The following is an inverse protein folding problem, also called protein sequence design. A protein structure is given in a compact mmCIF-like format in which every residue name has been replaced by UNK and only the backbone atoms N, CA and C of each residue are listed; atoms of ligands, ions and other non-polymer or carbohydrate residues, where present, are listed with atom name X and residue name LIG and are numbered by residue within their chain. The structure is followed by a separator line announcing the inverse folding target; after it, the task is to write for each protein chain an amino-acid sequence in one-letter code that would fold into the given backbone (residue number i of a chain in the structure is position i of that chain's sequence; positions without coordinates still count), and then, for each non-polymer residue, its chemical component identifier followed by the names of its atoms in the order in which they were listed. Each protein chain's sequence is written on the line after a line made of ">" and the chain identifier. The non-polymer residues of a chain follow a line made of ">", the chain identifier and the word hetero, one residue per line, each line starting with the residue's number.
data_IF_238036949961
#
_entry.id   IF_238036949961
#
_cell.length_a   1.000
_cell.length_b   1.000
_cell.length_c   1.000
_cell.angle_alpha   90.00
_cell.angle_beta   90.00
_cell.angle_gamma   90.00
#
_symmetry.space_group_name_H-M   'P 1'
#
loop_
_entity.id
_entity.type
_entity.pdbx_description
1 polymer ?
#
# COMPACT_ATOMS: atom_id res chain seq x y z
N UNK A 1 -29.27 -17.61 94.19
CA UNK A 1 -29.46 -17.33 93.05
C UNK A 1 -30.56 -17.97 92.17
N UNK A 2 -31.47 -17.38 91.84
CA UNK A 2 -32.49 -18.00 91.12
C UNK A 2 -32.34 -17.99 89.63
N UNK A 3 -33.02 -19.28 88.68
CA UNK A 3 -32.79 -19.30 87.43
C UNK A 3 -33.12 -18.15 86.80
N UNK A 4 -33.74 -16.87 86.81
CA UNK A 4 -34.03 -16.05 86.39
C UNK A 4 -32.67 -15.12 86.69
N UNK A 5 -32.15 -14.66 87.45
CA UNK A 5 -30.78 -13.70 87.81
C UNK A 5 -29.59 -14.16 86.73
N UNK A 6 -29.71 -15.39 86.55
CA UNK A 6 -28.75 -16.23 86.05
C UNK A 6 -28.85 -15.87 84.35
N UNK A 7 -30.02 -15.79 83.96
CA UNK A 7 -30.91 -15.33 82.88
C UNK A 7 -30.14 -14.21 82.41
N UNK A 8 -30.57 -13.16 83.46
CA UNK A 8 -30.60 -11.47 82.73
C UNK A 8 -29.08 -11.50 82.88
N UNK A 9 -28.36 -12.10 84.06
CA UNK A 9 -26.59 -11.24 84.26
C UNK A 9 -25.61 -11.89 83.07
N UNK A 10 -26.08 -13.45 82.22
CA UNK A 10 -25.44 -13.97 81.34
C UNK A 10 -25.95 -14.10 79.90
N UNK A 11 -27.57 -13.88 79.69
CA UNK A 11 -27.75 -13.61 78.48
C UNK A 11 -26.60 -12.55 77.47
N UNK A 12 -26.65 -11.12 77.79
CA UNK A 12 -25.93 -10.19 77.11
C UNK A 12 -24.16 -10.42 76.64
N UNK A 13 -23.61 -10.72 78.26
CA UNK A 13 -22.43 -11.73 78.04
C UNK A 13 -22.07 -12.56 76.95
N UNK A 14 -22.83 -13.71 76.79
CA UNK A 14 -23.41 -15.02 75.85
C UNK A 14 -23.32 -14.28 74.75
N UNK A 15 -24.89 -12.95 74.52
CA UNK A 15 -24.75 -12.25 73.21
C UNK A 15 -23.29 -11.94 72.72
N UNK A 16 -22.76 -10.79 73.13
CA UNK A 16 -21.53 -10.37 72.95
C UNK A 16 -20.27 -11.33 72.92
N UNK A 17 -19.97 -12.31 73.51
CA UNK A 17 -19.20 -13.23 72.94
C UNK A 17 -19.71 -14.23 71.97
N UNK A 18 -20.85 -14.21 71.54
CA UNK A 18 -21.51 -15.02 70.10
C UNK A 18 -20.75 -14.05 69.09
N UNK A 19 -21.05 -12.63 69.21
CA UNK A 19 -20.95 -11.27 68.31
C UNK A 19 -19.31 -11.66 67.76
N UNK A 20 -18.32 -11.49 68.70
CA UNK A 20 -17.19 -11.77 68.79
C UNK A 20 -16.93 -12.98 67.97
N UNK A 21 -17.18 -14.04 68.35
CA UNK A 21 -17.03 -14.74 67.85
C UNK A 21 -17.31 -15.16 66.41
N UNK A 22 -18.36 -14.86 66.16
CA UNK A 22 -18.96 -14.85 64.67
C UNK A 22 -17.96 -13.89 63.92
N UNK A 23 -17.62 -12.29 64.51
CA UNK A 23 -16.79 -11.52 63.57
C UNK A 23 -15.90 -12.01 63.42
N UNK A 24 -14.77 -12.63 63.87
CA UNK A 24 -14.05 -13.18 63.80
C UNK A 24 -13.45 -14.64 62.77
N UNK A 25 -14.82 -15.21 63.01
CA UNK A 25 -15.18 -15.91 61.68
C UNK A 25 -14.94 -15.82 60.82
N UNK A 26 -16.28 -14.34 60.62
CA UNK A 26 -15.93 -13.61 58.92
C UNK A 26 -15.14 -13.40 58.77
N UNK A 27 -13.80 -12.50 59.24
CA UNK A 27 -12.72 -12.41 59.68
C UNK A 27 -11.49 -13.09 59.00
N UNK A 28 -11.50 -14.57 59.26
CA UNK A 28 -10.88 -15.41 58.78
C UNK A 28 -11.18 -16.03 57.21
N UNK A 29 -12.79 -15.84 57.13
CA UNK A 29 -13.02 -16.62 56.14
C UNK A 29 -12.42 -15.98 54.73
N UNK A 30 -12.75 -14.46 55.29
CA UNK A 30 -12.42 -13.22 54.22
C UNK A 30 -11.20 -12.90 53.94
N UNK A 31 -10.11 -13.42 55.61
CA UNK A 31 -8.88 -13.64 55.34
C UNK A 31 -8.42 -14.46 53.89
N UNK A 32 -9.00 -15.99 54.55
CA UNK A 32 -8.68 -17.19 53.74
C UNK A 32 -8.92 -16.43 52.23
N UNK A 33 -10.04 -16.10 51.93
CA UNK A 33 -10.87 -15.99 50.44
C UNK A 33 -9.46 -15.08 49.85
N UNK A 34 -8.88 -13.84 50.49
CA UNK A 34 -7.75 -13.06 50.11
C UNK A 34 -6.61 -13.36 49.64
N UNK A 35 -6.18 -14.61 50.47
CA UNK A 35 -4.92 -15.58 50.43
C UNK A 35 -5.54 -16.82 49.54
N UNK A 36 -6.44 -17.51 49.44
CA UNK A 36 -6.78 -18.33 48.68
C UNK A 36 -6.76 -17.73 46.92
N UNK A 37 -7.32 -16.29 46.39
CA UNK A 37 -7.64 -15.61 45.41
C UNK A 37 -6.20 -15.56 45.08
N UNK A 38 -5.13 -14.90 46.44
CA UNK A 38 -3.92 -14.64 45.43
C UNK A 38 -3.26 -15.65 45.40
N UNK A 39 -3.40 -17.28 46.10
CA UNK A 39 -1.91 -18.27 46.25
C UNK A 39 -2.90 -19.24 44.69
N UNK A 40 -3.85 -18.78 44.15
CA UNK A 40 -4.13 -19.78 42.82
C UNK A 40 -2.44 -20.05 41.95
N UNK A 41 -2.18 -21.38 41.96
CA UNK A 41 -0.86 -21.80 40.79
C UNK A 41 -1.01 -20.97 39.71
N UNK A 42 0.25 -20.54 39.07
CA UNK A 42 0.63 -19.67 38.41
C UNK A 42 0.60 -20.96 36.87
N UNK A 43 -0.69 -20.89 35.95
CA UNK A 43 -0.28 -22.07 35.00
C UNK A 43 0.95 -21.26 33.93
N UNK A 44 2.17 -22.38 33.85
CA UNK A 44 3.41 -21.52 32.79
C UNK A 44 2.48 -22.00 31.48
N UNK A 45 3.29 -20.96 30.78
CA UNK A 45 3.31 -21.39 29.13
C UNK A 45 4.40 -21.04 28.26
N UNK A 46 4.26 -21.60 27.17
CA UNK A 46 5.50 -21.52 26.69
C UNK A 46 5.30 -20.50 25.81
N UNK A 47 6.33 -19.12 25.23
CA UNK A 47 6.14 -18.21 24.50
C UNK A 47 6.22 -18.51 22.87
N UNK A 48 5.20 -18.80 22.44
CA UNK A 48 5.00 -19.09 20.36
C UNK A 48 6.12 -17.76 19.78
N UNK A 49 7.01 -18.52 18.75
CA UNK A 49 7.64 -17.78 17.85
C UNK A 49 6.50 -17.16 17.28
N UNK A 50 6.54 -15.42 17.03
CA UNK A 50 5.44 -14.58 16.28
C UNK A 50 5.85 -13.94 15.27
N UNK A 51 7.56 -13.91 15.74
CA UNK A 51 8.35 -12.86 14.90
C UNK A 51 7.87 -12.88 13.25
N UNK A 52 7.86 -12.43 12.39
CA UNK A 52 7.38 -12.63 11.33
C UNK A 52 5.99 -12.91 10.50
N UNK A 53 5.29 -13.19 11.38
CA UNK A 53 3.96 -13.69 11.21
C UNK A 53 2.73 -11.99 11.59
N UNK A 54 1.46 -12.20 11.27
CA UNK A 54 0.63 -11.13 10.99
C UNK A 54 -0.05 -11.25 12.72
N UNK A 55 -0.26 -10.22 13.03
CA UNK A 55 -0.75 -10.10 14.42
C UNK A 55 -2.05 -10.46 14.19
N UNK A 56 -3.03 -10.85 13.34
CA UNK A 56 -4.23 -10.86 12.91
C UNK A 56 -4.34 -12.85 12.85
N UNK A 57 -3.00 -13.52 12.31
CA UNK A 57 -2.88 -14.63 12.46
C UNK A 57 -2.91 -15.45 14.19
N UNK A 58 -1.92 -14.81 14.46
CA UNK A 58 -1.49 -14.92 16.15
C UNK A 58 -2.34 -14.63 17.07
N UNK A 59 -3.06 -14.04 16.93
CA UNK A 59 -3.82 -13.42 18.43
C UNK A 59 -4.39 -14.45 18.97
N UNK A 60 -5.26 -15.09 18.28
CA UNK A 60 -6.30 -16.12 18.73
C UNK A 60 -5.44 -16.95 19.26
N UNK A 61 -4.09 -17.31 19.43
CA UNK A 61 -3.35 -18.31 20.09
C UNK A 61 -2.59 -17.59 21.35
N UNK A 62 -2.25 -16.44 21.03
CA UNK A 62 -1.75 -15.85 21.98
C UNK A 62 -2.65 -15.42 23.05
N UNK A 63 -4.13 -15.22 23.01
CA UNK A 63 -5.25 -14.97 23.82
C UNK A 63 -5.21 -16.26 24.44
N UNK A 64 -5.41 -17.47 23.60
CA UNK A 64 -6.05 -18.81 23.91
C UNK A 64 -4.54 -19.16 25.46
N UNK A 65 -3.02 -18.86 25.20
CA UNK A 65 -2.07 -18.36 25.98
C UNK A 65 -2.12 -17.26 27.28
N UNK A 66 -3.59 -17.15 27.41
CA UNK A 66 -3.86 -15.71 28.24
C UNK A 66 -2.91 -14.73 28.02
N UNK A 67 -1.97 -14.48 27.55
CA UNK A 67 -0.99 -13.93 27.60
C UNK A 67 -1.76 -12.04 27.16
N UNK A 68 -1.35 -11.24 28.19
CA UNK A 68 -1.54 -9.68 28.01
C UNK A 68 -0.67 -9.00 27.20
N UNK A 69 -1.36 -8.92 25.97
CA UNK A 69 -0.64 -8.29 24.61
C UNK A 69 -0.70 -6.53 24.71
N UNK A 70 0.56 -6.14 24.35
CA UNK A 70 0.93 -4.78 24.45
C UNK A 70 1.03 -4.14 23.19
N UNK A 71 0.82 -4.21 22.21
CA UNK A 71 0.67 -3.82 20.54
C UNK A 71 1.59 -1.99 20.87
N UNK A 72 2.44 -1.98 20.15
CA UNK A 72 3.52 -1.01 19.89
C UNK A 72 3.54 -1.28 17.79
N UNK A 73 3.56 0.42 17.50
CA UNK A 73 3.62 0.40 16.40
C UNK A 73 5.00 1.06 15.94
N UNK A 74 5.56 0.39 15.01
CA UNK A 74 6.70 0.96 14.41
C UNK A 74 6.87 1.42 12.67
N UNK A 75 7.32 1.79 12.03
CA UNK A 75 7.64 2.01 10.89
C UNK A 75 9.02 1.46 10.16
N UNK A 76 8.48 0.08 9.35
CA UNK A 76 9.70 -0.62 8.52
C UNK A 76 9.62 -0.47 7.32
N UNK A 77 10.13 0.39 6.30
CA UNK A 77 9.39 0.02 4.92
C UNK A 77 9.91 -0.75 4.43
N UNK A 78 10.62 -1.47 4.62
CA UNK A 78 11.12 -2.69 4.27
C UNK A 78 11.14 -3.88 4.97
N UNK A 79 9.64 -4.15 5.34
CA UNK A 79 8.92 -5.01 5.87
C UNK A 79 7.54 -4.68 5.29
N UNK A 80 7.08 -6.46 5.53
CA UNK A 80 5.35 -6.24 5.10
C UNK A 80 4.78 -5.87 6.48
N UNK A 81 3.74 -4.69 5.80
CA UNK A 81 2.78 -4.42 7.06
C UNK A 81 2.04 -5.60 7.63
N UNK A 82 1.74 -5.06 8.94
CA UNK A 82 1.12 -5.96 10.17
C UNK A 82 1.73 -7.02 10.23
N UNK A 83 2.97 -7.34 9.95
CA UNK A 83 3.98 -8.46 10.79
C UNK A 83 4.66 -7.99 11.70
N UNK A 84 4.54 -8.89 12.84
CA UNK A 84 5.13 -9.09 14.02
C UNK A 84 6.98 -8.41 14.00
N UNK A 85 7.16 -7.83 14.00
CA UNK A 85 8.73 -7.29 13.85
C UNK A 85 9.82 -7.74 14.86
N UNK A 86 8.95 -7.34 16.06
CA UNK A 86 9.47 -7.54 17.77
C UNK A 86 8.54 -8.39 18.53
N UNK A 87 9.08 -9.11 19.49
CA UNK A 87 8.54 -9.61 20.43
C UNK A 87 9.44 -9.36 21.87
N UNK A 88 8.70 -8.37 22.71
CA UNK A 88 9.28 -8.67 24.32
C UNK A 88 9.75 -9.70 25.02
N UNK A 89 9.39 -11.15 24.72
CA UNK A 89 9.71 -12.15 25.06
C UNK A 89 10.04 -13.17 24.12
N UNK A 90 11.59 -14.00 24.60
CA UNK A 90 11.90 -14.56 23.21
C UNK A 90 11.29 -16.16 23.62
N UNK A 91 11.11 -16.55 22.04
CA UNK A 91 10.09 -18.00 21.86
C UNK A 91 10.84 -18.95 22.54
N UNK A 92 10.07 -20.23 23.13
CA UNK A 92 10.42 -20.76 23.67
C UNK A 92 10.68 -20.58 25.40
N UNK A 93 10.58 -19.49 26.01
CA UNK A 93 10.73 -19.10 27.30
C UNK A 93 9.30 -19.42 28.02
N UNK A 94 9.19 -20.44 29.50
CA UNK A 94 8.27 -20.56 29.77
C UNK A 94 7.90 -19.14 30.88
N UNK A 95 6.41 -18.80 31.11
CA UNK A 95 6.06 -17.53 31.84
C UNK A 95 4.69 -17.99 32.02
N UNK A 96 4.77 -16.88 32.99
CA UNK A 96 3.09 -17.17 33.85
C UNK A 96 1.94 -16.75 33.14
N UNK A 97 0.80 -17.41 32.79
CA UNK A 97 -0.91 -17.18 31.84
C UNK A 97 -1.14 -16.10 32.69
N UNK A 98 -0.89 -14.47 31.76
CA UNK A 98 -1.46 -13.31 32.20
C UNK A 98 -0.06 -12.39 32.31
N UNK A 99 0.60 -12.83 31.77
CA UNK A 99 1.52 -11.98 31.89
C UNK A 99 2.10 -11.40 30.20
N UNK A 100 2.28 -10.21 30.53
CA UNK A 100 2.34 -8.93 29.67
C UNK A 100 3.69 -9.05 28.79
N UNK A 101 3.26 -9.16 27.34
CA UNK A 101 3.88 -9.19 25.90
C UNK A 101 4.03 -7.92 25.35
N UNK A 102 4.85 -7.11 25.24
CA UNK A 102 4.96 -6.03 23.92
C UNK A 102 4.91 -6.76 22.56
N UNK A 103 4.24 -6.66 21.64
CA UNK A 103 4.33 -6.71 20.42
C UNK A 103 4.84 -5.64 19.58
N UNK A 104 5.67 -5.74 18.71
CA UNK A 104 6.07 -4.21 17.92
C UNK A 104 5.47 -5.21 16.54
N UNK A 105 4.33 -4.32 16.07
CA UNK A 105 3.80 -4.27 14.23
C UNK A 105 4.35 -3.49 13.86
N UNK A 106 4.95 -3.78 12.33
CA UNK A 106 5.30 -2.99 10.93
C UNK A 106 3.69 -2.78 10.97
N UNK A 107 3.90 -1.38 10.81
CA UNK A 107 2.59 -0.36 10.09
C UNK A 107 3.04 -0.11 9.13
N UNK A 108 4.14 0.26 7.66
CA UNK A 108 4.56 0.44 7.06
C UNK A 108 4.99 2.02 6.71
N UNK A 109 4.93 1.92 5.52
CA UNK A 109 4.66 4.08 4.93
C UNK A 109 3.37 4.30 5.52
N UNK A 110 3.33 5.28 5.56
CA UNK A 110 2.36 6.36 5.50
C UNK A 110 1.36 6.14 4.14
N UNK A 111 0.09 5.50 4.26
CA UNK A 111 -0.65 5.43 2.94
C UNK A 111 -1.35 6.70 3.05
N UNK A 112 -1.87 6.87 1.55
CA UNK A 112 -1.62 8.78 1.20
C UNK A 112 -2.90 8.41 0.67
N UNK A 113 -4.12 9.06 0.58
CA UNK A 113 -4.94 8.94 -0.77
C UNK A 113 -4.63 10.27 -1.89
N UNK A 114 -4.05 9.81 -2.87
CA UNK A 114 -3.46 10.58 -4.07
C UNK A 114 -4.75 11.53 -4.25
N UNK A 115 -4.19 13.34 -4.01
CA UNK A 115 -4.99 13.91 -4.30
C UNK A 115 -5.30 14.01 -5.43
N UNK A 116 -6.69 14.87 -5.84
CA UNK A 116 -6.73 15.25 -7.49
C UNK A 116 -6.35 16.63 -8.01
N UNK A 117 -5.11 16.59 -8.48
CA UNK A 117 -4.49 17.13 -8.98
C UNK A 117 -4.48 17.88 -10.35
N UNK A 118 -5.97 17.20 -11.38
CA UNK A 118 -6.37 17.10 -12.10
C UNK A 118 -6.63 18.50 -12.47
N UNK A 119 -7.05 19.29 -13.94
CA UNK A 119 -7.46 20.37 -13.69
C UNK A 119 -6.63 21.79 -13.22
N UNK A 120 -5.97 21.72 -12.07
CA UNK A 120 -5.50 22.49 -11.20
C UNK A 120 -3.55 23.40 -12.33
N UNK A 121 -3.78 24.42 -11.52
CA UNK A 121 -2.37 24.90 -12.24
C UNK A 121 -0.97 24.00 -11.88
N UNK A 122 0.34 23.82 -12.39
CA UNK A 122 1.17 22.76 -11.94
C UNK A 122 2.10 23.49 -10.44
N UNK A 123 1.85 24.99 -10.57
CA UNK A 123 1.77 26.04 -8.99
C UNK A 123 1.05 25.35 -7.60
N UNK A 124 -0.74 25.02 -8.30
CA UNK A 124 -1.41 25.19 -7.25
C UNK A 124 -0.82 23.03 -6.95
N UNK A 125 -1.11 22.39 -7.96
CA UNK A 125 -0.61 21.23 -7.88
C UNK A 125 0.26 20.72 -6.76
N UNK A 126 1.78 21.51 -7.32
CA UNK A 126 2.98 21.16 -6.03
C UNK A 126 2.38 21.84 -4.93
N UNK A 127 1.72 22.61 -4.84
CA UNK A 127 1.44 23.32 -3.30
C UNK A 127 0.89 22.19 -2.81
N UNK A 128 -0.49 21.43 -3.29
CA UNK A 128 -0.83 20.47 -2.80
C UNK A 128 -0.39 19.26 -2.36
N UNK A 129 0.52 18.66 -3.04
CA UNK A 129 1.40 17.83 -2.91
C UNK A 129 2.69 17.88 -1.62
N UNK A 130 2.73 18.71 -1.38
CA UNK A 130 3.59 19.80 -0.13
C UNK A 130 2.73 19.21 1.06
N UNK A 131 1.55 19.20 0.99
CA UNK A 131 0.50 18.89 2.42
C UNK A 131 -0.32 18.20 2.18
N UNK A 132 -0.45 16.65 2.46
CA UNK A 132 -1.82 15.81 2.02
C UNK A 132 -1.25 15.00 3.27
N UNK A 133 -3.16 15.01 3.71
CA UNK A 133 -3.39 14.32 4.56
C UNK A 133 -3.10 12.95 4.90
N UNK A 134 -2.15 12.87 6.29
CA UNK A 134 -2.28 11.04 6.37
C UNK A 134 -2.83 10.74 7.83
N UNK A 135 -3.91 10.41 7.99
CA UNK A 135 -4.98 10.81 9.00
C UNK A 135 -4.48 11.74 9.91
N UNK A 136 -4.03 11.95 10.79
CA UNK A 136 -4.15 13.45 11.92
C UNK A 136 -2.60 14.56 11.46
N UNK A 137 -1.99 13.81 10.05
CA UNK A 137 -0.89 14.67 9.85
C UNK A 137 -0.68 14.93 9.08
N UNK A 138 0.42 16.01 8.06
CA UNK A 138 0.46 16.15 6.87
C UNK A 138 1.92 15.70 6.68
N UNK A 139 1.84 14.76 5.74
CA UNK A 139 2.64 14.26 4.79
C UNK A 139 3.23 14.93 3.37
N UNK A 140 4.24 15.18 2.91
CA UNK A 140 4.87 15.38 1.48
C UNK A 140 4.98 14.48 0.95
N UNK A 141 4.23 14.64 -0.57
CA UNK A 141 4.22 13.57 -1.62
C UNK A 141 5.30 14.67 -2.39
N UNK A 142 6.48 13.59 -2.99
CA UNK A 142 7.61 14.09 -3.75
C UNK A 142 6.95 13.90 -5.30
N UNK A 143 7.37 14.91 -5.88
CA UNK A 143 7.56 14.92 -7.73
C UNK A 143 8.33 14.26 -8.36
N UNK A 144 8.25 13.16 -9.12
CA UNK A 144 9.04 12.46 -9.74
C UNK A 144 9.58 12.97 -11.21
N UNK A 145 8.92 13.76 -11.55
CA UNK A 145 9.27 14.35 -13.04
C UNK A 145 7.45 15.14 -13.36
N UNK A 146 7.97 15.86 -14.20
CA UNK A 146 7.04 16.83 -14.81
C UNK A 146 7.07 16.43 -16.89
N UNK A 147 6.36 15.69 -17.38
CA UNK A 147 6.08 15.69 -18.86
C UNK A 147 5.36 16.86 -19.17
N UNK A 148 5.50 17.01 -20.70
CA UNK A 148 4.67 18.19 -21.54
C UNK A 148 4.18 18.56 -22.40
N UNK A 149 2.87 18.69 -22.47
CA UNK A 149 2.45 18.12 -23.77
C UNK A 149 1.83 19.59 -24.65
N UNK A 150 1.61 19.88 -25.52
CA UNK A 150 1.35 20.76 -26.44
C UNK A 150 -0.32 20.99 -25.80
N UNK A 151 -1.04 22.03 -26.03
CA UNK A 151 -2.35 22.65 -25.21
C UNK A 151 -3.08 22.17 -26.43
N UNK A 152 -4.08 21.59 -26.24
CA UNK A 152 -5.64 21.48 -27.46
C UNK A 152 -6.01 22.56 -27.12
N UNK A 153 -7.09 22.46 -28.22
CA UNK A 153 -7.79 23.91 -28.83
C UNK A 153 -8.86 23.32 -27.09
N UNK A 154 -8.82 24.99 -26.31
CA UNK A 154 -9.62 25.06 -25.44
C UNK A 154 -9.03 24.58 -23.89
N UNK A 155 -7.99 23.75 -24.06
CA UNK A 155 -6.92 23.89 -22.55
C UNK A 155 -6.38 25.09 -22.26
N UNK A 156 -6.20 25.44 -21.16
CA UNK A 156 -5.50 26.39 -20.29
C UNK A 156 -3.85 25.72 -20.17
N UNK A 157 -2.82 27.32 -20.49
CA UNK A 157 -1.98 26.60 -20.53
C UNK A 157 -1.34 26.37 -18.75
N UNK A 158 -0.28 25.56 -18.24
CA UNK A 158 0.54 25.09 -17.34
C UNK A 158 -0.35 24.49 -16.37
N UNK A 159 -1.45 23.52 -17.25
CA UNK A 159 -2.41 23.04 -16.07
C UNK A 159 -2.50 21.86 -16.21
N UNK A 160 -2.37 21.20 -15.88
CA UNK A 160 -2.24 19.40 -15.31
C UNK A 160 -3.49 18.68 -16.12
N UNK A 161 -3.06 17.76 -16.54
CA UNK A 161 -3.62 17.14 -17.69
C UNK A 161 -4.24 15.82 -16.92
N UNK A 162 -2.97 15.12 -16.55
CA UNK A 162 -3.26 13.53 -15.69
C UNK A 162 -1.58 13.80 -14.49
N UNK A 163 -2.26 12.75 -14.15
CA UNK A 163 -1.20 12.70 -12.78
C UNK A 163 -1.35 10.72 -13.08
N UNK A 164 -0.13 10.47 -11.83
CA UNK A 164 0.24 9.09 -11.86
C UNK A 164 1.01 9.38 -10.49
N UNK A 165 0.41 8.73 -9.41
CA UNK A 165 -0.44 7.99 -9.10
C UNK A 165 -2.43 9.06 -9.38
N UNK A 166 -2.88 7.98 -10.03
CA UNK A 166 -4.64 8.54 -10.33
C UNK A 166 -5.43 9.16 -9.09
N UNK A 167 -5.86 10.43 -9.28
CA UNK A 167 -6.51 10.87 -8.12
C UNK A 167 -7.47 9.58 -7.06
N UNK A 168 -7.21 9.52 -5.60
CA UNK A 168 -8.60 8.82 -4.96
C UNK A 168 -7.38 7.97 -4.73
N UNK A 169 -6.83 7.11 -5.53
CA UNK A 169 -5.27 6.30 -4.84
C UNK A 169 -4.87 6.01 -3.94
N UNK A 170 -4.91 4.64 -3.24
CA UNK A 170 -3.50 4.68 -2.03
C UNK A 170 -2.52 4.86 -2.82
N UNK A 171 -1.94 5.62 -2.05
CA UNK A 171 -0.17 5.87 -2.69
C UNK A 171 0.27 5.86 -1.05
N UNK A 172 1.77 6.11 -1.24
CA UNK A 172 2.87 6.50 -0.09
C UNK A 172 3.36 7.31 -0.15
N UNK A 173 4.21 7.83 0.84
CA UNK A 173 5.20 9.21 0.83
C UNK A 173 6.62 8.62 0.10
N UNK A 174 6.67 7.56 -0.18
CA UNK A 174 8.34 6.94 -0.90
C UNK A 174 7.71 6.85 -2.75
N UNK A 175 6.40 7.18 -3.03
CA UNK A 175 5.98 6.35 -4.53
C UNK A 175 5.95 8.18 -4.99
N UNK A 176 6.62 8.51 -6.02
CA UNK A 176 6.85 9.58 -6.88
C UNK A 176 5.76 10.05 -7.51
N UNK A 177 5.42 11.06 -7.03
CA UNK A 177 3.78 11.53 -8.03
C UNK A 177 4.97 12.28 -9.61
N UNK A 178 4.11 11.85 -10.87
CA UNK A 178 4.57 12.06 -12.12
C UNK A 178 2.95 13.11 -12.80
N UNK A 179 3.38 14.29 -13.07
CA UNK A 179 2.41 15.07 -13.54
C UNK A 179 2.52 15.25 -15.04
N UNK A 180 1.30 15.18 -15.84
CA UNK A 180 1.75 15.37 -17.51
C UNK A 180 0.59 16.85 -17.60
N UNK A 181 1.30 18.04 -18.31
CA UNK A 181 1.06 19.35 -17.51
C UNK A 181 1.33 19.72 -19.34
N UNK A 182 -0.36 20.84 -19.38
CA UNK A 182 0.21 21.80 -20.37
C UNK A 182 0.91 22.97 -20.87
N UNK A 183 2.18 22.81 -21.58
CA UNK A 183 2.85 23.74 -22.44
C UNK A 183 2.78 25.07 -22.07
N UNK A 184 2.85 26.16 -21.60
CA UNK A 184 3.28 27.36 -21.64
C UNK A 184 3.09 27.94 -23.21
N UNK A 185 2.12 28.74 -23.84
CA UNK A 185 1.94 29.06 -25.16
C UNK A 185 3.10 29.31 -25.91
N UNK A 186 4.47 29.01 -26.38
CA UNK A 186 5.05 29.25 -27.37
C UNK A 186 4.24 30.05 -28.73
N UNK A 187 5.10 31.39 -28.62
CA UNK A 187 4.64 31.83 -29.94
C UNK A 187 4.98 31.20 -30.77
N UNK A 188 3.88 30.25 -31.61
CA UNK A 188 3.81 29.26 -32.83
C UNK A 188 4.57 30.37 -34.06
N UNK A 189 5.56 29.45 -34.52
CA UNK A 189 5.28 29.91 -35.90
C UNK A 189 4.72 28.91 -36.49
N UNK A 190 3.54 29.49 -37.06
CA UNK A 190 2.49 29.06 -37.88
C UNK A 190 3.20 28.23 -39.16
N UNK A 191 3.08 26.54 -39.18
CA UNK A 191 3.67 25.85 -39.97
C UNK A 191 4.36 24.57 -39.63
N UNK A 192 4.71 24.70 -38.25
CA UNK A 192 5.56 23.48 -37.78
C UNK A 192 4.56 22.15 -37.18
N UNK A 193 4.82 21.31 -37.89
CA UNK A 193 4.31 20.04 -37.67
C UNK A 193 4.33 19.77 -36.80
N UNK A 194 3.32 19.16 -35.78
CA UNK A 194 3.67 18.76 -33.86
C UNK A 194 4.49 17.87 -33.47
N UNK A 195 5.91 17.72 -33.67
CA UNK A 195 6.60 16.95 -32.72
C UNK A 195 6.96 17.03 -31.48
N UNK A 196 6.14 15.56 -30.91
CA UNK A 196 6.11 15.18 -29.58
C UNK A 196 7.66 14.99 -28.88
N UNK A 197 8.15 16.05 -28.45
CA UNK A 197 9.41 15.31 -27.73
C UNK A 197 9.46 14.97 -26.56
N UNK A 198 9.82 13.98 -26.45
CA UNK A 198 10.10 13.34 -24.90
C UNK A 198 11.57 12.77 -24.56
N UNK A 199 12.24 13.06 -23.51
CA UNK A 199 13.57 13.63 -23.12
C UNK A 199 13.80 12.37 -21.95
N UNK A 200 14.87 12.03 -21.68
CA UNK A 200 15.17 11.08 -20.86
C UNK A 200 14.97 11.41 -19.35
N UNK A 201 14.12 10.70 -18.45
CA UNK A 201 13.57 11.61 -17.15
C UNK A 201 12.09 11.50 -17.11
N UNK A 202 11.38 11.57 -18.15
CA UNK A 202 9.96 11.51 -18.78
C UNK A 202 9.02 10.51 -18.24
N UNK A 203 7.89 10.93 -18.11
CA UNK A 203 7.31 9.15 -17.73
C UNK A 203 7.05 8.94 -19.04
N UNK A 204 7.49 7.78 -19.01
CA UNK A 204 7.10 6.66 -20.34
C UNK A 204 5.35 6.08 -20.31
N UNK A 205 4.92 6.09 -18.81
CA UNK A 205 3.29 6.11 -19.36
C UNK A 205 2.62 7.01 -19.68
N UNK A 206 2.98 8.53 -19.28
CA UNK A 206 2.28 9.83 -20.11
C UNK A 206 2.94 9.69 -21.73
N UNK A 207 4.22 9.26 -22.29
CA UNK A 207 4.30 9.34 -23.21
C UNK A 207 3.41 8.48 -24.01
N UNK A 208 3.44 6.68 -23.00
CA UNK A 208 2.78 6.26 -23.91
C UNK A 208 1.20 6.30 -24.27
N UNK A 209 0.63 7.20 -23.22
CA UNK A 209 -0.99 7.23 -23.27
C UNK A 209 -0.61 8.59 -24.55
N UNK A 210 -0.18 9.58 -24.38
CA UNK A 210 -0.10 10.24 -25.71
C UNK A 210 -0.03 9.48 -26.89
N UNK A 211 1.10 9.28 -27.11
CA UNK A 211 1.25 8.26 -28.64
C UNK A 211 -0.05 7.49 -28.88
N UNK A 212 -0.77 6.86 -27.57
CA UNK A 212 -1.69 5.98 -27.98
C UNK A 212 -2.84 6.59 -28.63
N UNK A 213 -3.01 8.02 -28.22
CA UNK A 213 -4.39 8.89 -28.52
C UNK A 213 -3.86 9.44 -29.80
N UNK A 214 -2.96 9.63 -30.12
CA UNK A 214 -2.10 10.59 -31.32
C UNK A 214 -2.45 8.99 -32.47
N UNK A 215 -2.63 7.67 -31.97
CA UNK A 215 -2.26 6.69 -32.87
C UNK A 215 -0.61 6.73 -33.50
N UNK A 216 -0.04 7.46 -32.87
CA UNK A 216 1.35 6.89 -33.28
C UNK A 216 2.14 5.62 -32.42
N UNK A 217 2.71 4.74 -33.51
CA UNK A 217 3.32 3.95 -33.40
C UNK A 217 4.25 3.78 -32.37
N UNK A 218 4.21 2.96 -31.02
CA UNK A 218 5.69 2.56 -30.45
C UNK A 218 6.34 1.70 -29.99
N UNK A 219 7.48 1.27 -29.70
CA UNK A 219 8.01 0.06 -29.67
C UNK A 219 9.06 0.90 -28.13
N UNK A 220 8.89 -0.09 -27.05
CA UNK A 220 9.78 -0.23 -25.86
C UNK A 220 10.43 -1.09 -25.40
N UNK A 221 12.08 -0.88 -25.04
CA UNK A 221 12.90 -1.88 -24.87
C UNK A 221 13.07 -1.58 -23.57
N UNK A 222 12.53 -2.98 -22.28
CA UNK A 222 13.27 -2.44 -20.96
C UNK A 222 14.22 -2.63 -20.45
N UNK A 223 15.13 -1.66 -19.66
CA UNK A 223 16.41 -1.34 -19.18
C UNK A 223 16.18 -1.59 -17.42
N UNK A 224 16.61 -2.84 -17.13
CA UNK A 224 16.11 -3.22 -15.35
C UNK A 224 17.27 -1.79 -14.84
N UNK A 225 16.38 -1.22 -13.76
CA UNK A 225 17.43 -0.43 -12.58
C UNK A 225 17.33 -1.15 -11.21
N UNK A 226 17.98 -1.03 -10.21
CA UNK A 226 18.57 -1.15 -9.05
C UNK A 226 17.44 -0.02 -7.99
N UNK A 227 17.38 0.90 -9.37
CA UNK A 227 17.03 2.51 -7.87
C UNK A 227 15.45 2.31 -8.46
N UNK A 228 14.57 1.83 -7.33
CA UNK A 228 12.83 1.85 -7.70
C UNK A 228 12.27 3.30 -7.92
N UNK A 229 12.92 4.38 -7.97
CA UNK A 229 12.63 5.88 -7.87
C UNK A 229 13.00 6.29 -9.91
N UNK A 230 13.45 5.50 -10.25
CA UNK A 230 13.62 5.39 -11.88
C UNK A 230 12.80 4.40 -12.66
N UNK A 231 11.95 3.56 -11.93
CA UNK A 231 11.23 2.74 -13.02
C UNK A 231 10.11 3.46 -13.34
N UNK A 232 9.80 3.51 -14.62
CA UNK A 232 9.01 4.46 -15.17
C UNK A 232 9.37 5.26 -16.17
N UNK A 233 10.63 5.86 -15.53
CA UNK A 233 11.30 6.92 -16.55
C UNK A 233 11.93 6.64 -17.52
N UNK A 234 11.80 7.41 -19.20
CA UNK A 234 12.16 7.10 -20.25
C UNK A 234 13.93 6.95 -19.90
N UNK A 235 14.61 6.49 -20.19
CA UNK A 235 16.35 6.20 -20.33
C UNK A 235 16.42 6.86 -21.67
N UNK A 236 16.02 6.35 -22.68
CA UNK A 236 15.98 7.05 -23.95
C UNK A 236 14.82 6.99 -25.28
N UNK A 237 14.88 8.22 -25.76
CA UNK A 237 13.89 8.10 -27.05
C UNK A 237 14.37 8.56 -28.38
N UNK A 238 14.00 7.67 -29.61
CA UNK A 238 14.12 7.97 -30.41
C UNK A 238 13.22 8.02 -31.38
N UNK A 239 12.71 9.09 -32.54
CA UNK A 239 11.69 9.19 -33.49
C UNK A 239 12.29 8.53 -34.91
N UNK A 240 12.13 7.49 -35.41
CA UNK A 240 12.86 6.77 -36.45
C UNK A 240 11.25 6.49 -37.56
N UNK A 241 11.27 7.26 -38.45
CA UNK A 241 10.15 7.91 -39.38
C UNK A 241 8.89 8.22 -38.49
N UNK A 242 8.10 7.05 -38.78
CA UNK A 242 6.66 7.69 -38.06
C UNK A 242 6.80 6.92 -36.73
N UNK A 243 7.66 5.87 -36.20
CA UNK A 243 7.76 5.13 -35.19
C UNK A 243 8.30 5.94 -33.82
N UNK A 244 7.98 5.68 -32.76
CA UNK A 244 9.18 5.85 -31.08
C UNK A 244 9.40 4.80 -31.10
N UNK A 245 10.87 5.23 -30.47
CA UNK A 245 11.76 3.92 -29.94
C UNK A 245 12.12 4.49 -28.25
N UNK A 246 11.68 3.67 -27.65
CA UNK A 246 11.69 3.83 -25.77
C UNK A 246 12.84 2.95 -25.34
N UNK A 247 13.81 3.32 -24.47
CA UNK A 247 14.41 2.58 -23.73
C UNK A 247 13.91 2.87 -22.09
N UNK A 248 13.01 1.96 -21.61
CA UNK A 248 12.34 2.57 -20.01
C UNK A 248 12.97 1.88 -18.91
N UNK A 249 13.20 2.30 -18.17
CA UNK A 249 13.92 1.95 -16.72
C UNK A 249 12.48 0.73 -16.31
N UNK A 250 13.19 0.26 -15.26
CA UNK A 250 11.69 -0.64 -14.44
C UNK A 250 12.74 -1.29 -13.60
N UNK A 251 12.03 -1.37 -11.93
CA UNK A 251 12.52 -1.86 -11.02
C UNK A 251 11.17 -2.82 -10.61
N UNK A 252 11.85 -4.13 -10.73
CA UNK A 252 11.20 -5.66 -10.40
C UNK A 252 10.75 -5.29 -8.85
N UNK A 253 9.66 -5.37 -8.34
CA UNK A 253 9.43 -5.59 -7.15
C UNK A 253 10.02 -6.81 -6.35
N UNK A 254 10.35 -6.41 -5.19
CA UNK A 254 10.49 -7.93 -4.23
C UNK A 254 8.98 -8.26 -3.78
N UNK A 255 8.35 -7.57 -3.31
CA UNK A 255 7.08 -7.80 -3.05
C UNK A 255 5.94 -7.35 -3.58
N UNK A 256 4.61 -8.21 -4.00
CA UNK A 256 3.56 -7.52 -4.83
C UNK A 256 2.83 -6.42 -4.36
N UNK A 257 2.67 -5.31 -4.89
CA UNK A 257 2.27 -4.18 -4.89
C UNK A 257 1.05 -3.77 -5.16
N UNK A 258 0.55 -2.77 -3.98
CA UNK A 258 -1.51 -2.40 -4.37
C UNK A 258 -1.23 -1.59 -5.82
N UNK A 259 0.14 -0.83 -6.01
CA UNK A 259 0.02 0.01 -6.67
C UNK A 259 1.25 0.23 -7.44
N UNK A 260 1.67 0.35 -8.43
CA UNK A 260 3.43 0.52 -9.04
C UNK A 260 3.41 0.32 -10.64
N UNK A 261 4.57 0.15 -10.67
CA UNK A 261 5.11 -0.08 -12.00
C UNK A 261 5.37 -2.22 -12.47
N UNK A 262 4.54 -2.50 -13.39
CA UNK A 262 4.75 -3.79 -13.97
C UNK A 262 5.80 -3.76 -15.28
N UNK A 263 6.24 -4.63 -15.63
CA UNK A 263 6.94 -4.97 -16.85
C UNK A 263 5.94 -6.21 -17.57
N UNK A 264 5.69 -5.51 -19.16
CA UNK A 264 5.06 -7.16 -20.26
C UNK A 264 6.00 -7.13 -20.97
N UNK A 265 6.18 -8.27 -21.35
CA UNK A 265 7.13 -9.04 -22.48
C UNK A 265 6.34 -10.21 -23.01
N UNK A 266 6.20 -9.93 -24.31
CA UNK A 266 5.93 -11.17 -25.42
C UNK A 266 6.66 -11.27 -26.67
N UNK A 267 7.04 -12.78 -26.67
CA UNK A 267 7.07 -12.72 -28.40
C UNK A 267 6.80 -13.01 -29.20
N UNK A 268 6.20 -11.85 -30.12
CA UNK A 268 5.61 -12.42 -32.10
C UNK A 268 5.84 -13.78 -32.30
N UNK A 269 5.08 -14.46 -32.73
CA UNK A 269 4.26 -15.39 -33.90
C UNK A 269 3.93 -14.85 -34.82
N UNK A 270 3.52 -13.87 -35.24
CA UNK A 270 2.78 -14.01 -36.71
C UNK A 270 3.41 -12.49 -36.94
N UNK A 271 4.11 -12.13 -37.97
CA UNK A 271 4.16 -10.65 -38.16
C UNK A 271 2.52 -9.84 -38.63
N UNK A 272 2.43 -8.53 -38.00
CA UNK A 272 1.09 -8.25 -37.70
C UNK A 272 1.47 -6.90 -37.07
N UNK A 273 0.01 -6.07 -36.91
CA UNK A 273 -0.54 -4.69 -35.98
C UNK A 273 -0.85 -5.46 -34.41
N UNK A 274 -0.11 -4.72 -33.40
CA UNK A 274 -0.69 -5.29 -32.42
C UNK A 274 -0.66 -3.98 -31.38
N UNK A 275 -1.28 -3.90 -30.60
CA UNK A 275 -2.17 -2.72 -29.20
C UNK A 275 -2.13 -3.20 -28.01
N UNK A 276 -1.75 -2.53 -27.18
CA UNK A 276 -2.42 -3.04 -25.76
C UNK A 276 -3.28 -2.19 -25.29
N UNK A 277 -3.95 -2.83 -24.15
CA UNK A 277 -4.80 -2.81 -23.43
C UNK A 277 -4.68 -3.13 -22.42
N UNK A 278 -5.01 -2.06 -20.82
CA UNK A 278 -5.05 -2.30 -19.74
C UNK A 278 -6.57 -2.08 -19.52
N UNK A 279 -7.25 -3.65 -18.33
CA UNK A 279 -8.52 -3.86 -18.04
C UNK A 279 -8.44 -3.38 -16.78
N UNK A 280 -9.32 -2.73 -15.93
CA UNK A 280 -9.77 -2.99 -14.69
C UNK A 280 -10.71 -4.03 -14.59
N UNK A 281 -9.84 -5.14 -12.95
CA UNK A 281 -10.33 -6.40 -13.07
C UNK A 281 -11.94 -6.11 -12.24
N UNK A 282 -12.31 -5.15 -11.87
CA UNK A 282 -13.58 -4.96 -10.69
C UNK A 282 -14.37 -3.78 -11.73
N UNK A 283 -14.16 -3.79 -12.90
CA UNK A 283 -14.86 -2.75 -13.79
C UNK A 283 -14.47 -2.46 -14.84
N UNK A 284 -14.75 -3.49 -15.83
CA UNK A 284 -14.92 -4.02 -17.12
C UNK A 284 -14.88 -2.26 -17.83
N UNK A 285 -15.37 -1.51 -17.67
CA UNK A 285 -15.98 -0.22 -18.35
C UNK A 285 -14.51 0.76 -18.23
N UNK A 286 -13.70 0.28 -17.25
CA UNK A 286 -12.43 1.04 -17.72
C UNK A 286 -11.60 0.53 -17.96
N UNK A 287 -11.35 0.79 -19.49
CA UNK A 287 -10.11 -0.12 -19.79
C UNK A 287 -9.24 1.77 -20.54
N UNK A 288 -8.05 1.02 -20.95
CA UNK A 288 -6.79 2.81 -20.94
C UNK A 288 -5.98 1.84 -21.80
N UNK A 289 -6.02 2.51 -23.05
CA UNK A 289 -5.42 2.20 -24.68
C UNK A 289 -3.72 2.12 -24.30
N UNK A 290 -2.97 1.52 -23.80
CA UNK A 290 -1.91 1.72 -23.71
C UNK A 290 -0.81 1.57 -24.90
N UNK A 291 -1.41 0.90 -26.62
CA UNK A 291 -0.51 1.67 -27.33
C UNK A 291 -1.44 2.06 -28.62
N UNK A 292 -0.96 2.76 -29.21
CA UNK A 292 -1.29 2.85 -30.80
C UNK A 292 -1.05 0.94 -31.49
N UNK A 293 -1.78 0.62 -32.69
CA UNK A 293 -1.46 -0.08 -33.36
C UNK A 293 -0.07 -0.25 -33.83
N UNK A 294 0.66 -0.86 -33.83
CA UNK A 294 2.24 -0.94 -33.47
C UNK A 294 2.39 -2.39 -34.76
N UNK A 295 2.97 -1.58 -36.10
CA UNK A 295 3.84 -3.03 -36.86
C UNK A 295 4.74 -4.21 -36.05
N UNK A 296 4.59 -5.20 -35.70
CA UNK A 296 5.73 -6.13 -35.27
C UNK A 296 6.12 -7.32 -36.73
N UNK A 297 7.33 -7.57 -36.49
CA UNK A 297 7.78 -9.00 -37.44
C UNK A 297 7.51 -9.89 -36.53
N UNK A 298 7.67 -11.47 -36.98
CA UNK A 298 7.44 -12.68 -36.52
C UNK A 298 8.80 -12.74 -35.24
N UNK A 299 8.71 -13.10 -34.47
CA UNK A 299 9.88 -13.41 -33.36
C UNK A 299 10.26 -12.20 -32.62
N UNK A 300 9.77 -10.58 -33.12
CA UNK A 300 10.50 -9.50 -32.40
C UNK A 300 9.32 -9.85 -30.73
N UNK A 301 9.86 -9.18 -30.15
CA UNK A 301 10.01 -8.53 -28.99
C UNK A 301 9.06 -7.55 -28.44
N UNK A 302 7.50 -7.61 -28.07
CA UNK A 302 6.68 -6.93 -27.05
C UNK A 302 7.39 -6.45 -25.83
N UNK A 303 8.08 -5.32 -25.76
CA UNK A 303 8.03 -5.21 -24.45
C UNK A 303 7.01 -3.78 -23.95
N UNK A 304 6.84 -3.59 -22.53
CA UNK A 304 6.66 -2.54 -22.35
C UNK A 304 6.46 -2.43 -20.67
N UNK A 305 6.61 -1.39 -19.99
CA UNK A 305 6.38 -0.96 -18.86
C UNK A 305 5.10 0.18 -18.49
N UNK A 306 4.13 -0.31 -17.84
CA UNK A 306 2.79 0.87 -17.84
C UNK A 306 2.27 0.83 -15.71
N UNK A 307 1.88 1.68 -15.35
CA UNK A 307 2.21 1.91 -13.91
C UNK A 307 0.42 1.01 -14.07
N UNK A 308 0.20 0.18 -12.71
CA UNK A 308 -1.18 -0.10 -12.48
C UNK A 308 -1.53 0.39 -11.25
N UNK A 309 -3.18 0.26 -11.06
CA UNK A 309 -3.34 0.96 -9.81
C UNK A 309 -4.70 -0.24 -9.13
N UNK A 310 -4.39 -0.85 -8.77
CA UNK A 310 -4.93 -2.50 -8.02
C UNK A 310 -4.79 -3.31 -9.43
N UNK A 311 -5.92 -4.37 -8.89
CA UNK A 311 -5.97 -5.54 -9.88
C UNK A 311 -6.38 -5.20 -11.29
N UNK A 312 -5.73 -5.41 -12.21
CA UNK A 312 -5.40 -5.24 -13.90
C UNK A 312 -5.11 -6.00 -14.58
N UNK A 313 -6.09 -6.23 -15.53
CA UNK A 313 -5.81 -7.89 -16.76
C UNK A 313 -5.03 -6.77 -17.82
N UNK A 314 -4.14 -6.91 -18.44
CA UNK A 314 -3.09 -6.75 -19.35
C UNK A 314 -3.59 -7.55 -20.40
N UNK A 315 -3.93 -6.90 -21.98
CA UNK A 315 -4.12 -7.56 -22.94
C UNK A 315 -3.68 -7.09 -24.19
N UNK A 316 -2.86 -7.99 -24.91
CA UNK A 316 -2.10 -7.99 -26.25
C UNK A 316 -2.82 -8.31 -26.99
N UNK A 317 -3.51 -7.26 -28.27
CA UNK A 317 -4.64 -7.53 -29.18
C UNK A 317 -4.03 -7.36 -30.53
N UNK A 318 -4.29 -8.22 -31.74
CA UNK A 318 -4.16 -8.31 -33.04
C UNK A 318 -4.94 -7.00 -33.59
N UNK A 319 -4.44 -6.68 -35.09
CA UNK A 319 -5.19 -5.80 -36.32
C UNK A 319 -6.90 -6.06 -35.92
N UNK A 320 -7.05 -7.52 -35.94
CA UNK A 320 -8.85 -7.78 -35.96
C UNK A 320 -9.26 -7.48 -34.34
N UNK A 321 -8.44 -6.68 -33.35
CA UNK A 321 -9.18 -6.87 -32.01
C UNK A 321 -9.41 -7.81 -31.50
N UNK A 322 -8.68 -8.94 -31.68
CA UNK A 322 -8.69 -10.39 -30.83
C UNK A 322 -7.43 -10.53 -30.29
N UNK A 323 -8.31 -11.21 -29.26
CA UNK A 323 -6.77 -11.47 -28.17
C UNK A 323 -6.16 -12.47 -28.18
N UNK A 324 -5.01 -11.74 -28.51
CA UNK A 324 -3.60 -12.48 -28.53
C UNK A 324 -2.83 -13.12 -27.05
N UNK A 325 -2.95 -12.18 -26.15
CA UNK A 325 -1.82 -12.57 -25.24
C UNK A 325 -3.07 -11.71 -23.91
N UNK A 326 -3.04 -12.43 -22.53
CA UNK A 326 -3.55 -11.38 -21.42
C UNK A 326 -2.65 -11.84 -20.34
N UNK A 327 -2.28 -10.97 -19.43
CA UNK A 327 -1.74 -11.37 -18.03
C UNK A 327 -2.84 -10.90 -17.08
N UNK A 328 -2.97 -11.25 -15.76
CA UNK A 328 -3.14 -10.61 -14.78
C UNK A 328 -2.52 -10.51 -14.43
N UNK A 329 -2.53 -9.34 -13.03
CA UNK A 329 -1.69 -8.39 -12.15
C UNK A 329 -2.36 -8.18 -11.14
N UNK A 330 -2.57 -8.73 -10.15
CA UNK A 330 -3.09 -8.53 -8.57
C UNK A 330 -2.47 -8.56 -7.82
N UNK A 331 -2.82 -7.82 -7.11
CA UNK A 331 -2.54 -7.57 -5.49
C UNK A 331 -2.55 -9.21 -4.60
N UNK A 332 -1.27 -9.32 -3.98
CA UNK A 332 -1.33 -10.78 -2.90
C UNK A 332 -2.26 -10.39 -1.42
N UNK A 333 -2.45 -9.46 -1.56
CA UNK A 333 -3.21 -9.05 0.39
C UNK A 333 -4.57 -8.78 0.02
#
# INVERSE_FOLDING_TARGET
>A
MTQEELRSKYLPIGGYLFFIAFGLVVFFIAAFLVVFVRTKSSTLVVMPDVVGKSYNEVHNELSRLQLKIRLESKRYPDKTDGIIIYQSIRPGREIEAGSKVSLTVNIGLDRLIMPELKGQTLASAKNALEKVLSGETYVSLQLGGVTYVEPKEGELPDTVVDQIPEAGKNTTAREKVFLLVTKAPAKKKEGESQTLDFKPGDSFVFAQRTLAQAGIPSKADIVETKFRPESGKIESAQKIGSEYRFKVFYFEPEDRVESGYESFEYKIRDSGNYKLILKDQKDESKQVELSAATPYQEGEKIQTVFYRAGDVTLVLLDQSGSKVKSKDYENEF
#
